data_IF_317829154617
#
_entry.id   IF_317829154617
#
_cell.length_a   1.000
_cell.length_b   1.000
_cell.length_c   1.000
_cell.angle_alpha   90.00
_cell.angle_beta   90.00
_cell.angle_gamma   90.00
#
_symmetry.space_group_name_H-M   'P 1'
#
loop_
_entity.id
_entity.type
_entity.pdbx_description
1 polymer ?
#
# COMPACT_ATOMS: atom_id res chain seq x y z
N UNK A 1 18.67 -12.05 1.27
CA UNK A 1 17.51 -11.84 2.15
C UNK A 1 16.70 -11.11 3.04
N UNK A 2 17.86 -11.56 4.47
CA UNK A 2 17.90 -10.33 5.43
C UNK A 2 18.08 -9.03 4.72
N UNK A 3 19.13 -9.21 4.23
CA UNK A 3 19.55 -7.58 4.27
C UNK A 3 18.90 -6.53 2.86
N UNK A 4 17.93 -7.73 2.24
CA UNK A 4 16.88 -6.94 1.41
C UNK A 4 15.84 -6.20 2.60
N UNK A 5 15.57 -7.28 3.58
CA UNK A 5 14.33 -6.82 4.40
C UNK A 5 14.73 -5.72 5.42
N UNK A 6 15.75 -5.56 6.18
CA UNK A 6 16.63 -4.89 7.20
C UNK A 6 16.59 -3.63 6.48
N UNK A 7 17.26 -2.97 4.78
CA UNK A 7 17.69 -1.68 4.60
C UNK A 7 16.56 -1.37 4.59
N UNK A 8 16.86 0.10 3.99
CA UNK A 8 15.97 1.31 4.17
C UNK A 8 15.64 1.21 2.46
N UNK A 9 14.44 1.57 2.04
CA UNK A 9 14.17 2.05 0.86
C UNK A 9 15.59 2.78 -0.29
N UNK A 10 15.62 2.12 -1.31
CA UNK A 10 16.66 2.79 -2.27
C UNK A 10 16.18 3.94 -2.92
N UNK A 11 17.17 5.17 -3.63
CA UNK A 11 16.69 6.41 -4.36
C UNK A 11 15.69 6.61 -5.44
N UNK A 12 15.39 4.78 -6.02
CA UNK A 12 14.47 4.55 -6.81
C UNK A 12 13.18 4.50 -6.15
N UNK A 13 12.88 3.62 -5.18
CA UNK A 13 11.57 3.22 -4.43
C UNK A 13 11.05 4.24 -3.14
N UNK A 14 12.07 5.30 -2.94
CA UNK A 14 11.53 6.42 -2.13
C UNK A 14 10.68 7.12 -2.68
N UNK A 15 10.80 7.68 -4.23
CA UNK A 15 9.84 8.81 -4.90
C UNK A 15 8.61 8.04 -5.02
N UNK A 16 8.45 6.49 -4.78
CA UNK A 16 7.04 5.86 -5.22
C UNK A 16 6.29 5.37 -3.76
N UNK A 17 7.12 5.65 -2.39
CA UNK A 17 6.58 5.34 -1.22
C UNK A 17 5.55 6.54 -1.28
N UNK A 18 5.15 7.60 -0.96
CA UNK A 18 3.95 8.42 -1.22
C UNK A 18 2.89 8.11 -1.82
N UNK A 19 3.27 8.00 -3.33
CA UNK A 19 1.70 7.24 -3.62
C UNK A 19 1.23 6.47 -3.23
N UNK A 20 1.86 5.12 -3.08
CA UNK A 20 2.02 3.85 -2.29
C UNK A 20 1.28 4.37 -0.99
N UNK A 21 1.56 4.97 0.11
CA UNK A 21 1.09 5.35 0.81
C UNK A 21 0.16 5.87 0.72
N UNK A 22 -0.59 6.89 -0.14
CA UNK A 22 -2.00 7.52 -0.26
C UNK A 22 -2.87 6.07 -0.69
N UNK A 23 -2.22 5.15 -1.54
CA UNK A 23 -3.15 4.02 -1.87
C UNK A 23 -3.73 3.37 -0.87
N UNK A 24 -2.72 3.32 0.10
CA UNK A 24 -2.79 2.41 1.53
C UNK A 24 -3.86 2.91 2.55
N UNK A 25 -3.77 4.57 2.29
CA UNK A 25 -4.83 5.11 3.25
C UNK A 25 -6.53 4.70 2.33
N UNK A 26 -6.47 4.91 1.13
CA UNK A 26 -7.36 4.61 0.40
C UNK A 26 -8.27 3.55 0.61
N UNK A 27 -7.33 2.01 0.95
CA UNK A 27 -7.40 1.09 1.16
C UNK A 27 -8.20 1.15 1.96
N UNK A 28 -7.37 1.75 3.48
CA UNK A 28 -8.01 0.61 4.89
C UNK A 28 -9.23 1.98 4.76
N UNK A 29 -9.46 3.27 4.32
CA UNK A 29 -10.84 3.84 4.47
C UNK A 29 -11.81 3.33 3.80
N UNK A 30 -11.52 2.56 2.64
CA UNK A 30 -13.05 1.76 2.31
C UNK A 30 -13.04 0.55 2.76
N UNK A 31 -11.89 -0.37 3.23
CA UNK A 31 -12.28 -1.09 4.02
C UNK A 31 -13.07 -0.85 5.53
N UNK A 32 -13.39 0.56 6.23
CA UNK A 32 -13.79 0.32 7.31
C UNK A 32 -15.07 0.79 6.77
N UNK A 33 -15.19 1.87 5.70
CA UNK A 33 -16.78 2.26 5.06
C UNK A 33 -17.59 1.46 4.05
N UNK A 34 -16.67 0.67 3.49
CA UNK A 34 -17.46 -0.03 2.48
C UNK A 34 -17.61 -1.80 2.59
N UNK A 35 -16.59 -2.45 3.74
CA UNK A 35 -16.20 -3.69 3.99
C UNK A 35 -15.37 -4.26 3.22
N UNK A 36 -15.05 -5.61 3.58
CA UNK A 36 -13.66 -6.02 2.88
C UNK A 36 -13.99 -6.45 1.51
N UNK A 37 -15.35 -6.96 0.97
CA UNK A 37 -15.79 -7.58 -0.15
C UNK A 37 -15.73 -6.18 -1.12
N UNK A 38 -16.28 -5.77 -1.06
CA UNK A 38 -16.29 -4.13 -2.40
C UNK A 38 -14.81 -3.44 -2.21
N UNK A 39 -14.05 -3.62 -1.22
CA UNK A 39 -12.77 -2.94 -1.34
C UNK A 39 -11.64 -3.90 -1.73
N UNK A 40 -12.13 -5.46 -1.71
CA UNK A 40 -11.12 -6.07 -2.54
C UNK A 40 -11.39 -6.00 -3.70
N UNK A 41 -12.83 -5.89 -4.41
CA UNK A 41 -13.01 -5.94 -5.62
C UNK A 41 -12.78 -4.49 -6.12
N UNK A 42 -12.29 -3.32 -5.51
CA UNK A 42 -11.85 -2.51 -5.91
C UNK A 42 -10.32 -1.90 -6.29
N UNK A 43 -9.41 -3.29 -5.42
CA UNK A 43 -8.06 -3.05 -5.17
C UNK A 43 -7.04 -3.79 -5.64
N UNK A 44 -7.89 -5.37 -5.73
CA UNK A 44 -7.35 -6.57 -6.38
C UNK A 44 -7.73 -6.64 -7.36
N UNK A 45 -7.46 -5.49 -8.21
CA UNK A 45 -7.30 -5.68 -9.96
C UNK A 45 -6.12 -6.50 -10.42
#
# INVERSE_FOLDING_TARGET
QVDYVLNGFDDDEIPELPALIDRSIEVIQSFVTAGPELTMTKFNK
#
